data_IF_884760484904
#
_entry.id   IF_884760484904
#
_cell.length_a   1.000
_cell.length_b   1.000
_cell.length_c   1.000
_cell.angle_alpha   90.00
_cell.angle_beta   90.00
_cell.angle_gamma   90.00
#
_symmetry.space_group_name_H-M   'P 1'
#
loop_
_entity.id
_entity.type
_entity.pdbx_description
1 polymer ?
#
# COMPACT_ATOMS: atom_id res chain seq x y z
N UNK A 1 -17.24 -4.57 -1.01
CA UNK A 1 -17.69 -4.64 -2.28
C UNK A 1 -16.26 -5.32 -2.08
N UNK A 2 -17.14 -6.67 -3.44
CA UNK A 2 -16.70 -8.15 -3.85
C UNK A 2 -15.39 -7.53 -5.18
N UNK A 3 -14.49 -6.87 -5.12
CA UNK A 3 -13.24 -6.45 -6.60
C UNK A 3 -13.45 -7.84 -7.67
N UNK A 4 -13.83 -7.18 -8.49
CA UNK A 4 -13.51 -8.55 -9.77
C UNK A 4 -12.30 -8.75 -10.28
N UNK A 5 -11.17 -9.98 -9.45
CA UNK A 5 -9.94 -10.05 -10.28
C UNK A 5 -9.88 -10.25 -11.70
N UNK A 6 -9.53 -9.51 -11.98
CA UNK A 6 -9.64 -9.72 -14.04
C UNK A 6 -8.19 -9.49 -14.26
N UNK A 7 -7.44 -10.82 -15.33
CA UNK A 7 -6.17 -10.92 -15.46
C UNK A 7 -5.69 -9.89 -16.63
N UNK A 8 -6.38 -8.55 -16.37
CA UNK A 8 -5.64 -7.86 -17.56
C UNK A 8 -4.81 -6.68 -16.65
N UNK A 9 -3.63 -6.55 -16.75
CA UNK A 9 -2.92 -5.61 -16.42
C UNK A 9 -3.60 -4.18 -16.33
N UNK A 10 -3.63 -3.23 -15.09
CA UNK A 10 -4.62 -1.95 -15.42
C UNK A 10 -5.71 -1.99 -15.96
N UNK A 11 -6.55 -2.50 -14.51
CA UNK A 11 -8.09 -2.31 -15.05
C UNK A 11 -8.86 -1.38 -14.39
N UNK A 12 -8.24 -0.61 -13.89
CA UNK A 12 -8.65 0.32 -13.34
C UNK A 12 -9.04 1.42 -14.09
N UNK A 13 -10.47 1.76 -14.81
CA UNK A 13 -10.39 3.38 -15.84
C UNK A 13 -10.87 4.44 -15.12
N UNK A 14 -11.38 4.62 -13.52
CA UNK A 14 -11.53 5.75 -12.98
C UNK A 14 -10.71 5.75 -12.03
N UNK A 15 -10.41 7.32 -10.90
CA UNK A 15 -9.98 7.09 -9.72
C UNK A 15 -10.56 6.99 -8.49
N UNK A 16 -10.75 5.31 -7.82
CA UNK A 16 -11.35 5.01 -6.96
C UNK A 16 -10.77 5.75 -5.38
N UNK A 17 -11.89 5.68 -4.73
CA UNK A 17 -11.52 6.43 -3.69
C UNK A 17 -11.67 5.13 -2.09
N UNK A 18 -10.69 4.54 -1.77
CA UNK A 18 -11.28 4.17 -0.25
C UNK A 18 -10.97 4.50 1.25
N UNK A 19 -11.64 4.33 2.16
CA UNK A 19 -11.44 4.48 3.20
C UNK A 19 -11.35 3.38 4.17
N UNK A 20 -10.20 3.77 5.25
CA UNK A 20 -9.28 2.66 6.25
C UNK A 20 -10.24 3.43 7.43
N UNK A 21 -10.49 2.86 8.67
CA UNK A 21 -10.24 3.82 10.31
C UNK A 21 -9.28 3.13 10.73
N UNK A 22 -8.12 4.01 11.40
CA UNK A 22 -7.19 3.63 12.90
C UNK A 22 -7.08 4.53 13.55
N UNK A 23 -7.93 3.96 14.74
CA UNK A 23 -7.57 4.73 15.95
C UNK A 23 -8.54 6.13 15.85
N UNK A 24 -9.79 6.16 14.83
CA UNK A 24 -10.55 6.77 14.58
C UNK A 24 -10.23 8.25 13.67
N UNK A 25 -8.63 7.76 13.19
CA UNK A 25 -8.09 8.58 12.54
C UNK A 25 -8.57 7.98 10.95
N UNK A 26 -9.52 8.69 9.71
CA UNK A 26 -9.81 8.64 8.65
C UNK A 26 -8.40 8.42 7.86
N UNK A 27 -8.14 7.62 7.35
CA UNK A 27 -6.82 7.06 6.17
C UNK A 27 -8.02 7.38 4.36
N UNK A 28 -7.36 7.89 3.48
CA UNK A 28 -8.08 7.70 2.11
C UNK A 28 -6.66 7.20 1.58
N UNK A 29 -7.48 6.05 0.59
CA UNK A 29 -6.71 5.81 -0.49
C UNK A 29 -7.29 5.62 -1.37
N UNK A 30 -6.23 6.01 -2.55
CA UNK A 30 -6.66 6.42 -3.61
C UNK A 30 -6.08 5.34 -4.68
N UNK A 31 -7.05 4.66 -5.04
CA UNK A 31 -6.78 3.34 -6.40
C UNK A 31 -6.76 4.50 -7.95
N UNK A 32 -5.57 4.33 -8.14
CA UNK A 32 -5.27 5.27 -9.44
C UNK A 32 -5.78 4.34 -10.67
N UNK A 33 -5.60 4.64 -11.64
CA UNK A 33 -5.78 3.76 -13.25
C UNK A 33 -4.37 3.77 -13.37
N UNK A 34 -3.83 1.99 -14.00
CA UNK A 34 -2.49 1.76 -14.18
C UNK A 34 -2.15 2.87 -14.79
N UNK A 35 -0.64 2.95 -14.87
CA UNK A 35 0.45 4.06 -15.29
C UNK A 35 0.62 2.87 -15.95
N UNK A 36 0.22 3.35 -17.54
CA UNK A 36 0.99 2.75 -18.52
C UNK A 36 2.61 2.81 -19.12
N UNK A 37 2.93 1.55 -19.26
CA UNK A 37 4.79 2.31 -20.04
C UNK A 37 4.75 2.63 -21.00
N UNK A 38 4.26 4.07 -21.44
CA UNK A 38 4.51 4.79 -22.41
C UNK A 38 4.48 6.38 -22.32
N UNK A 39 5.06 6.82 -23.31
CA UNK A 39 5.54 8.62 -22.90
C UNK A 39 4.25 8.85 -21.95
N UNK A 40 4.27 10.64 -21.41
CA UNK A 40 3.90 11.29 -20.75
C UNK A 40 2.53 11.64 -21.90
N UNK A 41 3.08 12.45 -23.17
CA UNK A 41 1.91 12.87 -24.12
C UNK A 41 1.73 12.07 -24.83
N UNK A 42 1.47 10.04 -24.42
CA UNK A 42 0.94 9.24 -25.29
C UNK A 42 -0.02 8.78 -24.01
N UNK A 43 -0.41 9.35 -22.61
CA UNK A 43 -0.83 9.23 -22.03
C UNK A 43 -2.63 9.88 -21.91
N UNK A 44 -3.53 9.07 -21.44
CA UNK A 44 -4.68 9.95 -21.83
C UNK A 44 -5.19 10.40 -20.62
N UNK A 45 -6.31 11.49 -20.65
CA UNK A 45 -6.41 12.20 -19.50
C UNK A 45 -6.90 11.75 -18.03
N UNK A 46 -7.06 10.29 -18.07
CA UNK A 46 -7.59 9.82 -16.85
C UNK A 46 -6.54 9.73 -16.20
N UNK A 47 -5.23 8.99 -16.74
CA UNK A 47 -3.86 9.02 -15.91
C UNK A 47 -3.11 10.43 -16.10
N UNK A 48 -3.60 11.19 -16.62
CA UNK A 48 -3.40 12.67 -16.33
C UNK A 48 -3.56 13.37 -14.63
N UNK A 49 -5.24 12.95 -15.01
CA UNK A 49 -5.60 13.24 -13.55
C UNK A 49 -5.08 11.99 -12.10
N UNK A 50 -4.86 11.13 -12.56
CA UNK A 50 -3.93 10.45 -11.43
C UNK A 50 -3.15 10.63 -11.22
N UNK A 51 -2.25 10.89 -12.10
CA UNK A 51 -0.40 11.44 -11.46
C UNK A 51 -0.87 13.22 -10.54
N UNK A 52 -1.86 13.60 -11.14
CA UNK A 52 -1.94 15.22 -10.68
C UNK A 52 -2.60 15.07 -9.08
N UNK A 53 -3.49 13.65 -9.13
CA UNK A 53 -4.05 13.60 -7.78
C UNK A 53 -2.96 12.93 -6.64
N UNK A 54 -1.91 12.33 -7.07
CA UNK A 54 -0.62 11.33 -6.55
C UNK A 54 0.02 13.15 -6.28
N UNK A 55 0.43 13.70 -7.20
CA UNK A 55 1.35 14.96 -6.67
C UNK A 55 0.94 15.87 -5.70
N UNK A 56 -0.70 16.21 -5.95
CA UNK A 56 -0.81 16.86 -5.00
C UNK A 56 -1.92 16.50 -3.35
N UNK A 57 -2.22 15.52 -3.71
CA UNK A 57 -3.32 15.14 -2.91
C UNK A 57 -3.15 14.06 -2.31
N UNK A 58 -1.84 13.27 -2.49
CA UNK A 58 -1.33 12.05 -1.60
C UNK A 58 -0.44 12.37 -1.18
N UNK A 59 -0.21 11.74 0.62
CA UNK A 59 1.35 11.66 1.68
C UNK A 59 2.32 10.72 1.52
N UNK A 60 1.64 9.59 0.57
CA UNK A 60 2.27 8.05 0.56
C UNK A 60 1.88 7.64 -0.93
N UNK A 61 2.95 7.28 -2.01
CA UNK A 61 2.29 6.52 -2.93
C UNK A 61 3.09 5.48 -2.77
N UNK A 62 2.26 4.15 -2.92
CA UNK A 62 2.44 2.80 -2.77
C UNK A 62 2.86 2.52 -4.73
N UNK A 63 3.41 1.76 -4.88
CA UNK A 63 4.00 0.83 -6.48
C UNK A 63 4.09 -0.87 -5.95
N UNK A 64 3.16 -1.35 -6.18
CA UNK A 64 2.67 -2.62 -6.21
C UNK A 64 3.36 -3.47 -7.23
N UNK A 65 4.38 -4.11 -6.93
CA UNK A 65 5.15 -4.94 -7.92
C UNK A 65 5.49 -6.29 -7.47
N UNK A 66 4.67 -6.53 -8.66
CA UNK A 66 4.60 -8.48 -8.58
C UNK A 66 5.57 -9.15 -9.69
N UNK A 67 6.58 -9.70 -8.20
CA UNK A 67 7.77 -10.37 -8.91
C UNK A 67 7.77 -11.93 -9.54
N UNK A 68 6.93 -12.46 -9.51
CA UNK A 68 6.17 -13.73 -10.08
C UNK A 68 5.76 -13.31 -11.70
N UNK A 69 5.39 -12.17 -12.12
CA UNK A 69 4.87 -11.92 -13.56
C UNK A 69 3.59 -12.07 -13.76
N UNK A 70 2.62 -13.19 -12.79
CA UNK A 70 1.44 -13.11 -12.80
C UNK A 70 0.52 -12.04 -13.20
N UNK A 71 0.68 -11.27 -12.91
CA UNK A 71 0.14 -9.68 -13.31
C UNK A 71 0.02 -9.49 -14.99
N UNK A 72 0.39 -10.47 -15.92
CA UNK A 72 0.81 -10.78 -16.77
C UNK A 72 1.66 -9.39 -17.56
N UNK A 73 2.16 -8.59 -16.65
CA UNK A 73 3.74 -7.87 -17.28
C UNK A 73 4.95 -8.26 -16.85
N UNK A 74 5.92 -8.18 -17.70
CA UNK A 74 6.93 -9.12 -17.18
C UNK A 74 7.74 -8.23 -15.91
N UNK A 75 8.36 -8.31 -15.05
CA UNK A 75 9.17 -7.86 -13.84
C UNK A 75 10.02 -6.90 -14.19
N UNK A 76 11.02 -6.66 -15.49
CA UNK A 76 11.61 -5.92 -15.85
C UNK A 76 10.42 -4.76 -16.67
N UNK A 77 9.81 -4.81 -16.89
CA UNK A 77 8.62 -3.83 -17.57
C UNK A 77 8.42 -3.17 -16.47
N UNK A 78 7.78 -3.69 -14.75
CA UNK A 78 7.71 -3.07 -14.38
C UNK A 78 8.12 -2.37 -13.52
N UNK A 79 9.41 -2.83 -13.39
CA UNK A 79 10.82 -2.18 -12.78
C UNK A 79 11.11 -0.49 -13.93
N UNK A 80 10.75 -0.47 -14.97
CA UNK A 80 11.24 0.39 -15.87
C UNK A 80 9.96 1.28 -15.72
N UNK A 81 8.80 0.65 -15.38
CA UNK A 81 7.27 1.42 -14.99
C UNK A 81 7.67 2.30 -13.74
N UNK A 82 8.21 1.77 -12.76
CA UNK A 82 8.66 2.25 -11.80
C UNK A 82 9.84 3.56 -11.58
N UNK A 83 10.61 3.63 -12.09
CA UNK A 83 11.45 4.28 -13.02
C UNK A 83 10.85 6.03 -13.30
N UNK A 84 10.40 5.29 -14.07
CA UNK A 84 9.43 6.41 -14.42
C UNK A 84 7.99 7.33 -13.65
N UNK A 85 7.99 6.21 -13.22
CA UNK A 85 6.57 6.80 -11.74
C UNK A 85 7.60 8.42 -10.70
N UNK A 86 9.10 6.90 -10.17
CA UNK A 86 9.89 8.03 -9.60
C UNK A 86 10.07 9.60 -9.88
N UNK A 87 10.17 9.48 -11.28
CA UNK A 87 10.44 11.40 -12.13
C UNK A 87 9.76 11.95 -12.11
N UNK A 88 8.00 11.51 -12.20
CA UNK A 88 6.80 12.19 -11.82
C UNK A 88 6.33 12.40 -10.66
N UNK A 89 7.10 12.08 -9.34
CA UNK A 89 6.63 12.28 -7.88
C UNK A 89 7.78 12.49 -7.02
N UNK A 90 8.43 13.35 -7.74
CA UNK A 90 9.72 13.98 -6.94
C UNK A 90 9.61 14.41 -5.34
N UNK A 91 8.08 14.82 -5.12
CA UNK A 91 8.24 15.40 -4.18
C UNK A 91 7.31 14.20 -3.00
N UNK A 92 6.56 13.08 -3.72
CA UNK A 92 6.20 12.23 -2.50
C UNK A 92 7.14 10.86 -1.87
N UNK A 93 6.43 10.75 -1.02
CA UNK A 93 7.12 9.72 -0.72
C UNK A 93 6.62 8.08 -1.27
N UNK A 94 7.77 7.45 -2.06
CA UNK A 94 6.99 6.34 -2.78
C UNK A 94 7.79 4.35 -2.21
N UNK A 95 6.77 4.03 -1.45
CA UNK A 95 7.55 2.81 -1.22
C UNK A 95 7.02 1.63 -2.29
N UNK A 96 7.72 0.75 -2.29
CA UNK A 96 7.81 0.11 -3.40
C UNK A 96 7.37 -1.36 -2.52
N UNK A 97 6.18 -2.39 -3.30
CA UNK A 97 5.32 -3.39 -2.34
C UNK A 97 5.36 -4.17 -3.33
N UNK A 98 6.28 -5.40 -2.76
CA UNK A 98 6.34 -6.52 -3.53
C UNK A 98 4.88 -7.57 -3.23
N UNK A 99 3.87 -8.16 -4.31
CA UNK A 99 2.88 -8.48 -3.89
C UNK A 99 2.81 -9.56 -4.20
N UNK A 100 1.81 -10.56 -3.83
CA UNK A 100 2.00 -12.65 -4.27
C UNK A 100 2.64 -12.78 -3.70
N UNK A 101 3.31 -12.67 -2.78
CA UNK A 101 4.08 -13.12 -1.84
C UNK A 101 4.10 -14.95 -2.04
N UNK A 102 2.65 -15.35 -1.71
CA UNK A 102 2.63 -17.03 -1.89
C UNK A 102 3.06 -17.18 -3.34
N UNK A 103 3.49 -16.59 -4.32
CA UNK A 103 4.14 -17.28 -5.43
C UNK A 103 5.54 -17.48 -5.41
N UNK A 104 6.30 -16.28 -4.28
CA UNK A 104 7.44 -16.43 -4.42
C UNK A 104 7.92 -17.94 -4.62
N UNK A 105 8.99 -18.49 -4.76
CA UNK A 105 9.92 -19.42 -4.37
C UNK A 105 11.33 -19.11 -4.60
N UNK A 106 11.81 -19.58 -3.11
CA UNK A 106 10.92 -19.58 -1.76
C UNK A 106 10.28 -18.85 -1.22
N UNK A 107 9.53 -19.44 -0.21
CA UNK A 107 8.52 -18.00 0.55
C UNK A 107 9.13 -17.16 1.11
N UNK A 108 8.91 -15.88 1.43
CA UNK A 108 10.33 -15.04 2.14
C UNK A 108 10.12 -15.71 3.74
N UNK A 109 11.70 -15.70 4.16
CA UNK A 109 11.81 -16.30 5.19
C UNK A 109 11.30 -16.24 6.77
N UNK A 110 10.67 -14.32 6.93
CA UNK A 110 9.91 -14.33 7.58
C UNK A 110 8.64 -14.69 7.51
N UNK A 111 7.86 -15.13 6.46
CA UNK A 111 6.68 -16.05 6.19
C UNK A 111 5.84 -16.50 7.54
N UNK A 112 5.84 -17.46 8.33
CA UNK A 112 5.82 -18.08 9.33
C UNK A 112 5.51 -17.15 10.72
N UNK A 113 6.73 -16.43 10.78
CA UNK A 113 6.56 -15.44 11.82
C UNK A 113 5.47 -13.78 11.64
N UNK A 114 5.50 -13.51 10.33
CA UNK A 114 4.88 -12.63 10.22
C UNK A 114 3.24 -12.84 10.43
N UNK A 115 2.84 -14.04 10.22
CA UNK A 115 1.78 -14.77 9.92
C UNK A 115 1.07 -15.16 11.29
N UNK A 116 2.39 -15.41 12.13
CA UNK A 116 1.67 -15.37 13.68
C UNK A 116 1.83 -14.53 14.36
N UNK A 117 2.42 -13.31 14.28
CA UNK A 117 2.20 -12.05 15.05
C UNK A 117 1.34 -11.33 14.36
N UNK A 118 0.76 -11.27 13.34
CA UNK A 118 -0.55 -10.43 12.63
C UNK A 118 -1.92 -11.13 13.39
N UNK A 119 -1.91 -12.66 13.09
CA UNK A 119 -2.61 -13.58 13.81
C UNK A 119 -3.30 -13.55 15.34
N UNK A 120 -1.49 -13.13 15.85
CA UNK A 120 -2.01 -12.84 17.35
C UNK A 120 -2.19 -11.47 17.82
N UNK A 121 -1.92 -10.71 17.13
CA UNK A 121 -2.37 -9.27 17.33
C UNK A 121 -3.88 -8.96 17.51
N UNK A 122 -4.31 -9.84 16.16
CA UNK A 122 -6.14 -9.88 15.98
C UNK A 122 -6.67 -10.76 16.70
N UNK A 123 -6.16 -11.75 17.39
CA UNK A 123 -6.87 -12.26 18.47
C UNK A 123 -6.85 -11.34 19.68
N UNK A 124 -5.80 -10.76 19.94
CA UNK A 124 -5.73 -9.74 20.94
C UNK A 124 -6.56 -8.62 21.19
N UNK A 125 -7.52 -8.29 19.39
CA UNK A 125 -8.45 -7.57 19.69
C UNK A 125 -7.88 -6.23 18.66
N UNK A 126 -6.86 -6.65 18.02
CA UNK A 126 -6.59 -5.37 16.86
C UNK A 126 -6.61 -3.99 17.08
N UNK A 127 -6.04 -4.08 18.83
CA UNK A 127 -5.92 -2.36 19.31
C UNK A 127 -4.72 -1.83 19.17
N UNK A 128 -4.67 -0.40 19.09
CA UNK A 128 -3.53 0.31 19.42
C UNK A 128 -2.85 0.26 18.39
N UNK A 129 -1.15 0.82 17.68
CA UNK A 129 -0.68 0.86 17.04
C UNK A 129 0.95 -0.04 17.24
N UNK A 130 0.76 -1.41 17.30
CA UNK A 130 1.85 -2.24 17.11
C UNK A 130 3.14 -2.48 16.06
N UNK A 131 4.07 -2.79 16.39
CA UNK A 131 5.19 -2.77 15.66
C UNK A 131 5.22 -4.30 15.59
N UNK A 132 4.70 -4.44 14.25
CA UNK A 132 4.28 -5.84 13.57
C UNK A 132 5.76 -5.96 12.51
N UNK A 133 6.30 -6.90 12.47
CA UNK A 133 7.06 -7.89 11.84
C UNK A 133 7.08 -7.27 9.98
N UNK A 134 7.69 -6.32 9.72
CA UNK A 134 7.63 -6.64 8.09
C UNK A 134 7.69 -7.93 7.26
N UNK A 135 7.37 -8.10 6.45
CA UNK A 135 7.74 -8.98 5.68
C UNK A 135 8.38 -8.50 4.36
N UNK A 136 9.16 -8.96 4.39
CA UNK A 136 10.71 -8.87 3.42
C UNK A 136 10.85 -9.71 2.15
N UNK A 137 10.90 -9.91 0.96
CA UNK A 137 11.48 -10.47 -0.17
C UNK A 137 13.18 -10.30 -0.06
N UNK A 138 13.71 -10.86 -0.82
CA UNK A 138 15.03 -10.99 -0.81
C UNK A 138 15.70 -9.93 -0.92
N UNK A 139 15.32 -9.02 -2.09
CA UNK A 139 15.67 -7.73 -2.10
C UNK A 139 15.77 -6.83 -0.80
N UNK A 140 14.70 -7.45 0.13
CA UNK A 140 14.57 -6.12 1.13
C UNK A 140 13.19 -5.38 1.03
N UNK A 141 12.32 -5.74 0.13
CA UNK A 141 11.43 -4.49 -0.31
C UNK A 141 10.08 -5.17 0.81
N UNK A 142 9.25 -4.37 1.20
CA UNK A 142 8.16 -4.57 1.51
C UNK A 142 6.94 -5.82 1.14
N UNK A 143 6.92 -7.05 1.35
CA UNK A 143 6.11 -7.71 0.59
C UNK A 143 4.82 -8.25 1.12
N UNK A 144 3.96 -9.55 0.83
CA UNK A 144 2.62 -9.60 1.23
C UNK A 144 2.10 -10.08 -0.06
N UNK A 145 0.98 -11.18 0.89
CA UNK A 145 0.08 -12.07 0.01
C UNK A 145 -1.19 -11.34 0.24
N UNK A 146 -2.17 -10.76 -0.45
CA UNK A 146 -3.18 -10.50 -0.60
C UNK A 146 -4.38 -11.69 -0.03
N UNK A 147 -4.04 -12.78 -0.57
CA UNK A 147 -4.68 -13.94 -0.96
C UNK A 147 -4.63 -14.93 0.41
N UNK A 148 -3.44 -14.97 0.78
CA UNK A 148 -3.26 -15.50 2.37
C UNK A 148 -3.20 -14.67 3.47
N UNK A 149 -3.64 -13.38 3.35
CA UNK A 149 -3.76 -12.69 4.17
C UNK A 149 -2.58 -12.42 4.96
N UNK A 150 -1.34 -12.56 4.52
CA UNK A 150 0.08 -12.47 5.34
C UNK A 150 0.80 -11.09 4.69
N UNK A 151 1.25 -10.02 5.64
CA UNK A 151 2.12 -8.79 5.88
C UNK A 151 0.99 -7.61 5.54
N UNK A 152 -0.53 -7.68 5.23
CA UNK A 152 -1.46 -6.83 5.34
C UNK A 152 -1.53 -6.17 6.76
N UNK A 153 -1.64 -6.05 8.02
CA UNK A 153 -1.73 -5.57 8.72
C UNK A 153 -0.24 -4.92 9.26
N UNK A 154 0.45 -5.66 9.28
CA UNK A 154 1.96 -4.93 9.23
C UNK A 154 3.02 -3.65 7.99
N UNK A 155 2.42 -3.91 6.94
CA UNK A 155 2.23 -3.06 6.28
C UNK A 155 1.26 -1.73 6.11
N UNK A 156 0.01 -1.97 6.89
CA UNK A 156 -1.14 -0.94 7.40
C UNK A 156 -0.76 -0.46 8.60
N UNK A 157 0.15 -0.96 9.28
CA UNK A 157 0.89 -0.14 10.65
C UNK A 157 1.66 0.66 10.02
N UNK A 158 2.60 0.40 9.13
CA UNK A 158 3.66 1.09 8.68
C UNK A 158 3.39 2.40 7.86
N UNK A 159 1.93 2.36 6.83
CA UNK A 159 1.61 3.32 6.31
C UNK A 159 1.11 4.42 7.33
N UNK A 160 0.55 3.72 8.18
CA UNK A 160 -0.19 4.65 9.16
C UNK A 160 0.57 6.03 9.80
N UNK A 161 1.96 5.26 10.02
CA UNK A 161 3.32 6.09 10.76
C UNK A 161 3.99 7.01 9.69
N UNK A 162 4.12 5.97 8.28
CA UNK A 162 4.72 7.02 7.31
C UNK A 162 3.69 8.35 7.07
N UNK A 163 2.66 8.80 6.80
CA UNK A 163 1.47 9.34 7.10
C UNK A 163 1.70 10.07 7.61
N UNK A 164 1.80 9.77 9.10
CA UNK A 164 1.87 10.38 10.74
C UNK A 164 2.90 11.43 10.33
N UNK A 165 4.31 10.63 10.18
CA UNK A 165 5.99 11.62 9.49
C UNK A 165 5.26 12.31 8.84
N UNK A 166 4.88 12.21 7.52
CA UNK A 166 4.56 13.09 6.57
C UNK A 166 4.16 14.35 6.93
N UNK A 167 2.64 14.21 7.77
CA UNK A 167 1.74 15.43 7.82
C UNK A 167 2.22 15.95 9.23
N UNK A 168 3.57 15.54 9.92
CA UNK A 168 3.76 16.03 11.14
C UNK A 168 2.64 15.73 12.39
N UNK A 169 2.30 14.69 12.09
CA UNK A 169 1.05 14.34 13.05
C UNK A 169 1.33 12.77 13.98
N UNK A 170 0.98 12.86 15.53
CA UNK A 170 1.07 11.91 16.10
C UNK A 170 0.19 10.97 15.89
N UNK A 171 0.64 9.58 15.49
CA UNK A 171 -0.48 8.84 14.94
C UNK A 171 -1.19 8.39 15.95
N UNK A 172 -0.64 8.34 17.08
CA UNK A 172 -1.32 7.65 18.82
C UNK A 172 -2.16 8.68 19.03
N UNK A 173 -2.07 10.12 18.66
CA UNK A 173 -3.08 11.36 19.34
C UNK A 173 -4.02 11.01 19.57
N UNK A 174 -5.32 11.37 19.90
CA UNK A 174 -6.55 11.58 20.12
C UNK A 174 -6.93 12.76 18.81
N UNK A 175 -8.31 12.69 18.15
CA UNK A 175 -8.34 13.61 17.41
C UNK A 175 -8.85 14.93 18.10
N UNK A 176 -8.84 16.31 17.60
CA UNK A 176 -9.26 17.46 18.20
C UNK A 176 -10.36 17.25 18.45
N UNK A 177 -10.44 18.18 20.01
CA UNK A 177 -12.15 17.84 20.41
C UNK A 177 -12.82 16.64 21.08
N UNK A 178 -11.92 15.59 21.26
CA UNK A 178 -11.70 13.86 21.82
C UNK A 178 -11.72 14.45 23.06
N UNK A 179 -12.50 14.19 24.08
CA UNK A 179 -12.12 13.67 25.70
C UNK A 179 -12.17 11.89 25.50
N UNK A 180 -11.25 11.59 26.12
CA UNK A 180 -11.81 10.46 27.41
C UNK A 180 -12.89 10.69 27.98
N UNK A 181 -13.64 10.28 27.83
CA UNK A 181 -15.01 10.13 28.94
C UNK A 181 -14.56 9.40 30.24
N UNK A 182 -14.06 9.85 31.19
CA UNK A 182 -14.23 8.85 32.14
C UNK A 182 -15.24 8.65 32.79
N UNK A 183 -15.57 7.40 31.99
CA UNK A 183 -16.84 6.62 32.57
C UNK A 183 -15.72 5.31 33.11
N UNK A 184 -15.67 5.91 34.69
CA UNK A 184 -15.84 4.42 35.42
C UNK A 184 -16.85 3.31 35.29
#
# INVERSE_FOLDING_TARGET
GTMEVNHYPFTTKQLHVGHFTHRRLAHQMLDTPGLLDRPMEDRNAIEQQAIAALEHVGSVALFLFDASGACGTPPEEQLHLLEEVKTLLPGTPLEVITSKADLLKPLPAAWDEVKAAEQAWREAGSEGLPDLPLLLDEEGRITLSALEDVGMDALRMHLVRLCAEKNEVDPMALPEGWHRSDKA
#
